data_IF_727675208739
#
_entry.id   IF_727675208739
#
_cell.length_a   1.000
_cell.length_b   1.000
_cell.length_c   1.000
_cell.angle_alpha   90.00
_cell.angle_beta   90.00
_cell.angle_gamma   90.00
#
_symmetry.space_group_name_H-M   'P 1'
#
loop_
_entity.id
_entity.type
_entity.pdbx_description
1 polymer ?
#
# COMPACT_ATOMS: atom_id res chain seq x y z
N UNK A 1 35.13 5.95 30.22
CA UNK A 1 35.32 6.96 28.88
C UNK A 1 35.14 5.94 27.95
N UNK A 2 36.49 5.63 27.25
CA UNK A 2 36.55 4.51 26.32
C UNK A 2 35.59 3.37 26.31
N UNK A 3 35.60 2.52 27.40
CA UNK A 3 35.09 1.07 27.48
C UNK A 3 33.46 1.45 27.46
N UNK A 4 32.89 2.93 28.00
CA UNK A 4 31.51 3.16 27.60
C UNK A 4 31.38 3.66 26.23
N UNK A 5 32.45 4.41 25.55
CA UNK A 5 31.99 4.25 24.30
C UNK A 5 32.25 3.47 23.05
N UNK A 6 33.17 2.46 23.56
CA UNK A 6 33.25 0.81 22.58
C UNK A 6 31.69 0.18 23.03
N UNK A 7 30.97 0.34 24.45
CA UNK A 7 29.84 -0.46 24.32
C UNK A 7 28.81 0.07 23.81
N UNK A 8 28.93 1.92 23.45
CA UNK A 8 27.47 2.17 23.35
C UNK A 8 28.11 2.54 21.45
N UNK A 9 29.23 1.96 20.83
CA UNK A 9 29.07 1.68 19.12
C UNK A 9 28.70 0.31 19.20
N UNK A 10 29.15 -0.50 20.30
CA UNK A 10 28.95 -2.23 19.71
C UNK A 10 27.26 -2.26 20.13
N UNK A 11 26.60 -1.26 20.66
CA UNK A 11 25.12 -1.63 20.62
C UNK A 11 24.06 -1.09 19.71
N UNK A 12 24.42 0.27 19.14
CA UNK A 12 24.09 1.12 17.77
C UNK A 12 24.30 0.13 16.51
N UNK A 13 25.77 -0.59 16.65
CA UNK A 13 25.91 -1.12 15.49
C UNK A 13 24.53 -2.46 15.49
N UNK A 14 24.55 -2.89 16.01
CA UNK A 14 23.79 -4.71 16.56
C UNK A 14 22.32 -3.97 16.07
N UNK A 15 21.75 -2.91 17.04
CA UNK A 15 20.65 -2.33 16.45
C UNK A 15 20.43 -1.72 15.04
N UNK A 16 20.95 -1.28 14.58
CA UNK A 16 21.05 -1.01 13.34
C UNK A 16 20.71 -2.29 12.12
N UNK A 17 21.78 -3.36 12.51
CA UNK A 17 21.74 -4.62 11.87
C UNK A 17 20.61 -5.23 11.74
N UNK A 18 19.95 -5.35 13.68
CA UNK A 18 18.86 -6.12 13.92
C UNK A 18 17.29 -5.52 12.74
N UNK A 19 17.12 -4.13 12.50
CA UNK A 19 16.42 -3.33 11.90
C UNK A 19 16.58 -3.43 10.87
N UNK A 20 17.38 -3.52 10.34
CA UNK A 20 18.09 -3.20 8.71
C UNK A 20 18.10 -5.16 8.46
N UNK A 21 17.87 -6.31 8.89
CA UNK A 21 17.66 -7.67 8.72
C UNK A 21 17.08 -8.02 7.51
N UNK A 22 15.95 -7.56 6.59
CA UNK A 22 15.43 -7.66 5.83
C UNK A 22 15.76 -6.86 4.87
N UNK A 23 16.99 -5.65 4.75
CA UNK A 23 17.16 -4.92 3.87
C UNK A 23 18.52 -5.30 3.14
N UNK A 24 19.69 -5.66 4.53
CA UNK A 24 20.84 -6.61 4.16
C UNK A 24 21.04 -7.67 3.76
N UNK A 25 20.38 -8.69 4.35
CA UNK A 25 20.19 -10.19 4.43
C UNK A 25 19.34 -10.62 2.91
N UNK A 26 18.63 -9.96 2.97
CA UNK A 26 17.53 -10.81 1.56
C UNK A 26 17.73 -10.09 0.19
N UNK A 27 17.91 -11.26 -0.93
CA UNK A 27 18.56 -10.99 -1.88
C UNK A 27 17.35 -9.67 -2.51
N UNK A 28 17.32 -8.60 -2.85
CA UNK A 28 16.37 -8.01 -3.30
C UNK A 28 15.70 -6.66 -2.30
N UNK A 29 15.98 -6.96 -0.64
CA UNK A 29 15.39 -6.38 0.28
C UNK A 29 15.59 -4.67 0.04
N UNK A 30 14.15 -4.24 0.00
CA UNK A 30 13.77 -2.91 -0.03
C UNK A 30 13.23 -2.73 1.09
N UNK A 31 13.07 -1.01 1.44
CA UNK A 31 12.33 -0.74 2.20
C UNK A 31 10.96 -0.80 1.93
N UNK A 32 9.97 -1.37 2.48
CA UNK A 32 8.70 -1.40 2.55
C UNK A 32 7.80 0.35 1.72
N UNK A 33 7.33 -0.19 0.66
CA UNK A 33 6.48 1.45 -0.12
C UNK A 33 5.37 1.85 0.73
N UNK A 34 5.57 2.83 1.65
CA UNK A 34 5.43 3.78 2.52
C UNK A 34 4.35 4.33 2.03
N UNK A 35 4.18 4.88 0.47
CA UNK A 35 3.07 5.32 0.04
C UNK A 35 2.24 4.80 -0.39
N UNK A 36 0.58 5.20 0.19
CA UNK A 36 -0.16 5.05 0.15
C UNK A 36 -0.72 3.96 -1.54
N UNK A 37 -0.65 4.71 -2.30
CA UNK A 37 -1.03 4.22 -3.97
C UNK A 37 0.01 3.22 -4.30
N UNK A 38 1.57 3.34 -3.63
CA UNK A 38 2.25 2.01 -4.28
C UNK A 38 2.67 0.89 -3.35
N UNK A 39 1.96 1.19 -2.22
CA UNK A 39 2.19 -0.11 -1.21
C UNK A 39 1.11 -1.22 -1.49
N UNK A 40 1.65 -2.49 -2.05
CA UNK A 40 0.75 -3.59 -2.20
C UNK A 40 -0.14 -4.06 -1.45
N UNK A 41 0.33 -4.18 -0.11
CA UNK A 41 -0.47 -4.28 1.37
C UNK A 41 -1.97 -3.60 1.54
N UNK A 42 -1.63 -2.42 0.83
CA UNK A 42 -2.62 -1.21 0.79
C UNK A 42 -3.32 -1.96 0.25
N UNK A 43 -3.22 -1.78 -1.27
CA UNK A 43 -3.62 -2.05 -2.53
C UNK A 43 -4.92 -3.06 -2.35
N UNK A 44 -3.90 -4.18 -1.54
CA UNK A 44 -4.50 -5.68 -1.82
C UNK A 44 -6.05 -5.54 -0.63
N UNK A 45 -5.85 -4.70 0.22
CA UNK A 45 -6.86 -4.39 1.41
C UNK A 45 -8.36 -3.29 0.73
N UNK A 46 -8.18 -2.81 -0.98
CA UNK A 46 -8.57 -2.00 -1.22
C UNK A 46 -8.40 -0.82 -0.71
N UNK A 47 -7.72 -0.50 0.10
CA UNK A 47 -6.81 0.88 0.38
C UNK A 47 -6.37 1.68 -0.81
N UNK A 48 -7.12 2.66 -0.94
CA UNK A 48 -6.81 3.35 -2.63
C UNK A 48 -6.60 5.34 -1.70
N UNK A 49 -5.66 5.96 -2.58
CA UNK A 49 -5.99 7.72 -2.09
C UNK A 49 -7.60 7.63 -2.63
N UNK A 50 -7.79 8.92 -1.85
CA UNK A 50 -8.63 9.35 -1.38
C UNK A 50 -9.57 10.45 -3.24
N UNK A 51 -8.54 10.68 -3.41
CA UNK A 51 -8.58 11.35 -5.05
C UNK A 51 -9.18 9.83 -5.75
N UNK A 52 -8.40 8.79 -6.25
CA UNK A 52 -9.04 7.99 -6.38
C UNK A 52 -10.03 7.34 -6.27
N UNK A 53 -10.55 6.79 -5.08
CA UNK A 53 -11.80 6.58 -4.77
C UNK A 53 -13.12 7.50 -5.05
N UNK A 54 -12.56 8.83 -4.62
CA UNK A 54 -13.63 9.97 -5.86
C UNK A 54 -13.70 9.78 -7.11
N UNK A 55 -12.85 9.47 -7.55
CA UNK A 55 -12.66 9.20 -9.41
C UNK A 55 -14.06 8.08 -9.65
N UNK A 56 -13.17 6.70 -8.11
CA UNK A 56 -14.26 5.75 -8.39
C UNK A 56 -15.84 6.06 -8.32
N UNK A 57 -15.73 6.76 -7.56
CA UNK A 57 -17.18 7.19 -6.69
C UNK A 57 -17.86 7.86 -8.18
N UNK A 58 -16.96 8.50 -8.61
CA UNK A 58 -17.66 9.12 -9.88
C UNK A 58 -18.13 8.66 -11.18
N UNK A 59 -16.97 7.50 -11.05
CA UNK A 59 -17.59 6.99 -12.34
C UNK A 59 -18.35 6.06 -12.26
N UNK A 60 -18.81 5.47 -10.87
CA UNK A 60 -19.62 4.08 -10.68
C UNK A 60 -21.47 5.55 -10.44
N UNK A 61 -21.77 5.91 -12.06
CA UNK A 61 -22.64 6.46 -11.74
C UNK A 61 -24.17 6.04 -11.33
N UNK A 62 -24.67 6.37 -10.73
CA UNK A 62 -25.92 6.07 -9.70
C UNK A 62 -26.96 5.70 -11.08
N UNK A 63 -27.04 6.07 -12.23
CA UNK A 63 -27.78 5.57 -13.21
C UNK A 63 -27.06 4.91 -13.85
N UNK A 64 -27.20 3.38 -14.20
CA UNK A 64 -26.74 2.45 -14.98
C UNK A 64 -28.03 2.15 -16.33
N UNK A 65 -27.19 3.56 -16.91
CA UNK A 65 -28.28 3.43 -18.18
C UNK A 65 -28.12 2.48 -19.26
N UNK A 66 -26.83 1.27 -19.12
CA UNK A 66 -27.40 -0.07 -19.30
C UNK A 66 -28.10 -0.50 -18.95
N UNK A 67 -28.70 -0.28 -17.28
CA UNK A 67 -29.16 -1.33 -16.37
C UNK A 67 -30.93 -1.19 -17.00
N UNK A 68 -30.86 0.02 -17.20
CA UNK A 68 -32.46 0.84 -17.63
C UNK A 68 -32.79 0.31 -18.88
N UNK A 69 -31.55 0.28 -19.82
CA UNK A 69 -31.83 0.18 -21.28
C UNK A 69 -32.07 -1.57 -21.28
N UNK A 70 -31.33 -2.17 -20.58
CA UNK A 70 -31.46 -3.70 -20.53
C UNK A 70 -32.89 -4.27 -20.04
N UNK A 71 -33.42 -3.30 -19.17
CA UNK A 71 -34.86 -3.68 -18.78
C UNK A 71 -36.04 -3.15 -19.60
N UNK A 72 -35.62 -2.22 -20.51
CA UNK A 72 -36.45 -1.45 -21.46
C UNK A 72 -36.32 -2.60 -22.82
N UNK A 73 -35.34 -3.39 -22.59
CA UNK A 73 -34.95 -3.71 -24.50
C UNK A 73 -36.25 -5.11 -23.73
N UNK A 74 -35.85 -5.69 -22.30
CA UNK A 74 -36.46 -7.04 -21.85
C UNK A 74 -38.03 -6.92 -22.08
N UNK A 75 -38.87 -5.44 -21.53
CA UNK A 75 -39.96 -5.21 -21.69
C UNK A 75 -40.15 -4.83 -22.88
N UNK A 76 -39.75 -5.19 -23.91
CA UNK A 76 -40.34 -5.17 -25.38
C UNK A 76 -39.87 -6.39 -25.97
N UNK A 77 -39.80 -7.22 -25.44
CA UNK A 77 -39.67 -8.45 -26.27
C UNK A 77 -40.62 -9.48 -25.40
#
# INVERSE_FOLDING_TARGET
>A
MLNTILFTLLIVTICILLLGIKVFFVKGGKFPNGHVSGNKALRDRGISCAQSQDREAQKKSRFSIDALEKALNDSMN
#
